data_IF_045594221096
#
_entry.id   IF_045594221096
#
_cell.length_a   1.000
_cell.length_b   1.000
_cell.length_c   1.000
_cell.angle_alpha   90.00
_cell.angle_beta   90.00
_cell.angle_gamma   90.00
#
_symmetry.space_group_name_H-M   'P 1'
#
loop_
_entity.id
_entity.type
_entity.pdbx_description
1 polymer ?
#
# COMPACT_ATOMS: atom_id res chain seq x y z
N UNK A 1 -4.10 20.66 2.73
CA UNK A 1 -3.35 21.34 3.05
C UNK A 1 -3.65 22.98 2.09
N UNK A 2 -3.24 22.75 0.68
CA UNK A 2 -3.03 23.83 -0.35
C UNK A 2 -4.26 24.34 -0.60
N UNK A 3 -5.65 23.44 -0.79
CA UNK A 3 -6.85 24.26 -1.37
C UNK A 3 -7.49 24.74 0.16
N UNK A 4 -7.18 24.38 1.65
CA UNK A 4 -7.59 24.77 2.64
C UNK A 4 -6.84 26.52 2.93
N UNK A 5 -5.08 26.27 2.69
CA UNK A 5 -4.43 27.58 2.21
C UNK A 5 -4.63 28.41 1.47
N UNK A 6 -5.81 27.87 0.30
CA UNK A 6 -5.79 29.21 -0.85
C UNK A 6 -7.11 29.72 -0.68
N UNK A 7 -8.39 29.28 -0.36
CA UNK A 7 -9.84 29.11 0.55
C UNK A 7 -10.42 30.22 1.68
N UNK A 8 -9.53 29.81 2.31
CA UNK A 8 -9.48 30.86 3.92
C UNK A 8 -8.84 32.07 3.77
N UNK A 9 -9.67 32.94 3.86
CA UNK A 9 -9.50 34.67 4.03
C UNK A 9 -8.41 34.87 5.08
N UNK A 10 -7.17 35.56 4.38
CA UNK A 10 -6.04 36.07 5.19
C UNK A 10 -6.27 36.70 6.86
N UNK A 11 -7.41 37.12 6.63
CA UNK A 11 -8.07 37.95 8.14
C UNK A 11 -8.31 37.00 9.46
N UNK A 12 -8.67 35.20 8.77
CA UNK A 12 -8.71 34.33 10.12
C UNK A 12 -7.45 33.85 10.38
N UNK A 13 -6.43 34.07 9.87
CA UNK A 13 -5.19 33.46 9.99
C UNK A 13 -4.72 33.46 11.40
N UNK A 14 -4.76 34.90 12.12
CA UNK A 14 -3.90 35.04 13.03
C UNK A 14 -5.08 34.60 14.43
N UNK A 15 -6.62 34.22 14.26
CA UNK A 15 -7.37 33.79 15.37
C UNK A 15 -6.49 32.19 16.23
N UNK A 16 -6.84 31.81 17.16
CA UNK A 16 -6.47 30.95 17.89
C UNK A 16 -6.86 29.52 17.52
N UNK A 17 -8.08 29.68 16.75
CA UNK A 17 -8.90 28.46 15.77
C UNK A 17 -7.85 28.01 14.56
N UNK A 18 -6.97 28.73 14.25
CA UNK A 18 -6.52 28.33 13.17
C UNK A 18 -5.10 27.61 13.00
N UNK A 19 -4.45 28.06 14.32
CA UNK A 19 -3.53 27.58 15.13
C UNK A 19 -3.61 26.67 15.51
N UNK A 20 -5.10 26.05 15.84
CA UNK A 20 -5.28 24.82 16.24
C UNK A 20 -5.44 24.11 15.42
N UNK A 21 -6.26 24.39 14.46
CA UNK A 21 -6.44 23.65 13.13
C UNK A 21 -5.01 22.97 12.31
N UNK A 22 -4.01 24.13 12.04
CA UNK A 22 -2.97 23.79 11.59
C UNK A 22 -2.03 22.58 12.45
N UNK A 23 -2.21 22.86 13.51
CA UNK A 23 -1.60 22.09 14.74
C UNK A 23 -1.97 20.32 14.06
N UNK A 24 -3.58 20.44 14.55
CA UNK A 24 -4.26 19.25 14.50
C UNK A 24 -3.76 18.50 12.74
N UNK A 25 -3.71 19.30 12.04
CA UNK A 25 -3.17 18.90 10.51
C UNK A 25 -1.91 18.45 10.58
N UNK A 26 -1.27 19.32 10.71
CA UNK A 26 0.36 18.60 11.28
C UNK A 26 0.65 17.55 12.01
N UNK A 27 -0.29 17.15 13.19
CA UNK A 27 -0.01 15.69 13.82
C UNK A 27 -0.92 15.07 12.76
N UNK A 28 -1.93 15.20 12.02
CA UNK A 28 -2.53 14.05 11.61
C UNK A 28 -1.44 13.54 10.10
N UNK A 29 -1.18 14.72 9.69
CA UNK A 29 -0.04 14.34 8.70
C UNK A 29 1.56 13.55 9.09
N UNK A 30 1.78 13.49 10.63
CA UNK A 30 3.15 13.31 10.95
C UNK A 30 2.70 11.85 11.61
N UNK A 31 1.59 12.06 12.13
CA UNK A 31 0.94 10.23 12.68
C UNK A 31 0.89 9.43 11.17
N UNK A 32 0.71 9.88 10.34
CA UNK A 32 0.03 9.29 9.19
C UNK A 32 1.81 8.85 7.71
N UNK A 33 2.78 9.78 8.36
CA UNK A 33 3.95 9.75 7.64
C UNK A 33 4.56 8.10 8.88
N UNK A 34 4.46 8.55 10.13
CA UNK A 34 5.03 7.30 11.02
C UNK A 34 4.66 6.32 10.83
N UNK A 35 2.91 6.69 11.08
CA UNK A 35 2.11 5.11 10.13
C UNK A 35 2.86 4.07 9.21
N UNK A 36 2.91 5.14 7.97
CA UNK A 36 3.39 4.72 6.68
C UNK A 36 4.32 3.74 7.23
N UNK A 37 5.36 4.13 7.44
CA UNK A 37 7.14 4.08 8.03
C UNK A 37 7.29 2.68 8.83
N UNK A 38 6.40 2.71 10.02
CA UNK A 38 5.90 1.47 10.58
C UNK A 38 5.02 0.57 9.86
N UNK A 39 4.35 0.43 9.28
CA UNK A 39 3.48 -0.42 8.36
C UNK A 39 4.69 -1.29 6.99
N UNK A 40 5.34 0.07 6.73
CA UNK A 40 6.42 -0.30 5.46
C UNK A 40 7.41 -1.07 6.35
N UNK A 41 7.72 -1.46 7.09
CA UNK A 41 8.82 -1.94 8.23
C UNK A 41 8.08 -3.01 8.31
N UNK A 42 6.96 -3.55 8.91
CA UNK A 42 6.30 -4.51 9.56
C UNK A 42 6.11 -5.35 7.61
N UNK A 43 5.93 -4.99 6.85
CA UNK A 43 5.33 -5.18 5.64
C UNK A 43 6.71 -6.11 4.69
N UNK A 44 7.75 -4.89 4.83
CA UNK A 44 9.22 -5.40 4.45
C UNK A 44 9.85 -6.65 5.10
N UNK A 45 9.60 -6.54 6.38
CA UNK A 45 9.88 -8.15 7.40
C UNK A 45 9.05 -8.90 6.75
N UNK A 46 7.86 -8.71 6.49
CA UNK A 46 7.21 -10.21 6.20
C UNK A 46 7.11 -10.81 5.09
N UNK A 47 7.62 -9.92 3.61
CA UNK A 47 7.15 -9.81 2.53
C UNK A 47 8.74 -9.55 1.83
N UNK A 48 9.38 -9.11 2.33
CA UNK A 48 11.07 -8.17 1.50
C UNK A 48 10.64 -7.81 0.27
N UNK A 49 9.45 -7.03 0.30
CA UNK A 49 9.26 -6.10 -1.21
C UNK A 49 8.98 -4.66 -0.24
N UNK A 50 8.41 -3.64 -1.07
CA UNK A 50 7.94 -2.71 -0.64
C UNK A 50 6.14 -3.03 -0.92
N UNK A 51 5.36 -2.00 -0.49
CA UNK A 51 3.90 -2.06 -0.90
C UNK A 51 3.46 -2.28 -1.92
N UNK A 52 2.58 -3.60 -2.27
CA UNK A 52 2.25 -3.93 -3.83
C UNK A 52 0.75 -4.52 -3.59
N UNK A 53 0.44 -5.38 -4.90
CA UNK A 53 -1.05 -5.80 -4.53
C UNK A 53 -1.46 -6.56 -3.15
N UNK A 54 -0.41 -6.88 -2.51
CA UNK A 54 -0.60 -7.89 -1.34
C UNK A 54 -1.26 -6.73 0.05
N UNK A 55 -0.66 -5.61 -0.59
CA UNK A 55 -0.71 -4.28 0.72
C UNK A 55 -2.03 -4.10 0.10
N UNK A 56 -3.04 -3.65 -1.01
CA UNK A 56 -4.06 -3.72 -1.43
C UNK A 56 -5.13 -4.34 -0.91
N UNK A 57 -4.99 -5.69 -1.04
CA UNK A 57 -5.89 -7.05 -0.41
C UNK A 57 -6.08 -6.91 0.92
N UNK A 58 -5.22 -6.63 1.19
CA UNK A 58 -5.07 -6.41 2.92
C UNK A 58 -6.33 -4.73 3.50
N UNK A 59 -6.36 -4.40 2.63
CA UNK A 59 -7.45 -3.14 3.08
C UNK A 59 -8.60 -3.48 2.46
N UNK A 60 -8.55 -4.29 1.45
CA UNK A 60 -10.19 -5.01 0.73
C UNK A 60 -11.05 -5.95 1.90
N UNK A 61 -9.68 -6.51 2.42
CA UNK A 61 -10.06 -8.52 3.18
C UNK A 61 -10.33 -7.96 4.37
N UNK A 62 -10.58 -6.88 5.16
CA UNK A 62 -10.09 -6.51 6.21
C UNK A 62 -10.57 -7.31 7.61
N UNK A 63 -11.89 -8.27 7.75
CA UNK A 63 -12.26 -8.89 8.70
C UNK A 63 -10.98 -9.94 9.46
N UNK A 64 -10.29 -10.50 7.71
CA UNK A 64 -9.22 -11.74 8.44
C UNK A 64 -8.09 -11.36 8.88
N UNK A 65 -7.54 -10.22 7.85
CA UNK A 65 -6.15 -9.58 7.87
C UNK A 65 -5.84 -8.80 9.65
N UNK A 66 -7.47 -8.24 9.78
CA UNK A 66 -7.03 -7.47 11.39
C UNK A 66 -7.11 -8.78 12.27
N UNK A 67 -7.97 -9.39 12.28
CA UNK A 67 -8.04 -11.19 13.37
C UNK A 67 -6.24 -11.55 13.35
N UNK A 68 -5.55 -11.44 12.64
CA UNK A 68 -4.18 -11.92 12.20
C UNK A 68 -3.44 -11.01 12.59
N UNK A 69 -3.46 -9.61 12.53
CA UNK A 69 -2.19 -8.32 13.21
C UNK A 69 -2.65 -8.27 14.48
N UNK A 70 -4.04 -8.49 14.82
CA UNK A 70 -4.50 -8.57 16.43
C UNK A 70 -3.51 -9.58 17.12
N UNK A 71 -3.33 -10.57 16.70
CA UNK A 71 -3.09 -12.14 17.41
C UNK A 71 -1.82 -11.92 17.30
N UNK A 72 -0.99 -11.29 15.50
CA UNK A 72 0.65 -11.11 15.86
C UNK A 72 1.38 -10.36 16.32
N UNK A 73 0.36 -9.03 16.33
CA UNK A 73 1.27 -8.21 17.40
C UNK A 73 0.65 -7.19 18.12
N UNK A 74 1.22 -6.23 19.10
CA UNK A 74 0.91 -5.75 20.03
C UNK A 74 0.17 -4.56 19.64
N UNK A 75 -0.90 -4.11 19.09
CA UNK A 75 -1.35 -3.29 18.16
C UNK A 75 -1.76 -1.99 19.01
N UNK A 76 -1.97 -2.28 20.30
CA UNK A 76 -2.53 -0.80 20.96
C UNK A 76 -1.38 -0.05 21.37
N UNK A 77 -0.32 -1.08 21.74
CA UNK A 77 1.06 -0.49 22.50
C UNK A 77 1.73 0.40 20.80
N UNK A 78 1.97 -0.44 19.74
CA UNK A 78 1.75 0.43 18.59
C UNK A 78 1.46 1.56 18.43
N UNK A 79 0.17 1.52 18.64
CA UNK A 79 -0.88 2.64 18.17
C UNK A 79 -0.94 3.69 19.65
N UNK A 80 -0.10 3.63 20.50
CA UNK A 80 0.27 4.52 22.00
C UNK A 80 1.40 4.85 22.19
N UNK A 81 2.42 4.35 20.94
CA UNK A 81 3.91 4.58 20.70
C UNK A 81 3.49 5.90 19.67
N UNK A 82 2.93 5.40 18.94
CA UNK A 82 2.87 6.21 17.63
C UNK A 82 2.03 7.48 17.99
N UNK A 83 0.78 7.51 18.82
CA UNK A 83 0.60 8.80 19.03
C UNK A 83 1.34 9.72 19.86
N UNK A 84 1.81 9.21 20.83
CA UNK A 84 2.94 9.53 21.79
C UNK A 84 3.82 10.60 20.58
N UNK A 85 4.70 9.62 19.94
CA UNK A 85 5.88 10.11 19.34
C UNK A 85 5.33 11.24 18.10
N UNK A 86 4.09 11.36 17.78
CA UNK A 86 3.55 12.17 16.70
C UNK A 86 2.78 13.18 17.56
N UNK A 87 2.30 13.14 18.92
CA UNK A 87 2.10 13.76 19.61
C UNK A 87 3.45 15.15 20.11
N UNK A 88 4.68 14.54 20.30
CA UNK A 88 5.84 15.11 20.97
C UNK A 88 6.75 15.50 19.44
N UNK A 89 6.73 15.09 18.17
CA UNK A 89 7.09 15.84 17.42
C UNK A 89 6.20 17.31 16.58
N UNK A 90 4.93 16.94 16.81
CA UNK A 90 4.21 17.97 16.33
C UNK A 90 4.60 19.29 17.41
N UNK A 91 4.65 18.96 18.83
CA UNK A 91 4.85 19.29 19.19
C UNK A 91 5.87 20.46 19.61
N UNK A 92 7.11 19.68 19.70
CA UNK A 92 8.56 20.33 19.37
C UNK A 92 8.44 21.47 17.88
N UNK A 93 7.44 20.99 17.03
CA UNK A 93 7.74 21.86 15.90
C UNK A 93 6.53 23.16 16.24
N UNK A 94 5.68 23.13 17.20
CA UNK A 94 4.46 24.29 17.37
C UNK A 94 4.74 25.29 17.06
N UNK A 95 5.96 25.93 17.07
CA UNK A 95 6.73 27.52 17.28
C UNK A 95 7.19 27.80 15.58
N UNK A 96 7.87 26.62 15.15
CA UNK A 96 7.58 26.51 13.13
C UNK A 96 6.39 27.07 12.44
N UNK A 97 5.22 25.68 13.22
CA UNK A 97 3.95 25.98 12.39
C UNK A 97 3.09 27.43 12.76
N UNK A 98 3.63 28.09 14.14
CA UNK A 98 3.12 29.21 14.50
C UNK A 98 4.04 30.28 13.65
N UNK A 99 4.61 30.10 13.18
CA UNK A 99 5.20 31.31 12.52
C UNK A 99 4.80 31.11 11.09
N UNK A 100 4.51 30.31 10.24
CA UNK A 100 3.65 30.32 9.06
C UNK A 100 2.62 30.98 9.18
N UNK A 101 2.08 31.22 9.95
CA UNK A 101 1.01 32.18 10.03
C UNK A 101 0.37 33.46 10.75
N UNK A 102 2.02 33.88 10.76
CA UNK A 102 2.33 35.31 10.91
C UNK A 102 2.36 36.04 10.03
N UNK A 103 3.19 35.50 8.97
CA UNK A 103 3.08 36.32 7.23
C UNK A 103 1.87 36.39 6.57
N UNK A 104 1.36 37.60 6.71
CA UNK A 104 0.44 37.95 5.48
C UNK A 104 1.11 38.03 4.11
N UNK A 105 0.39 36.97 3.44
CA UNK A 105 0.47 36.58 1.94
C UNK A 105 -0.72 37.02 0.82
N UNK A 106 -0.08 38.35 0.35
CA UNK A 106 -1.30 38.69 -1.11
C UNK A 106 -2.00 37.50 -1.87
N UNK A 107 -2.95 37.30 -1.99
CA UNK A 107 -3.76 36.00 -3.07
C UNK A 107 -3.40 36.28 -3.63
N UNK A 108 -2.67 36.63 -5.15
CA UNK A 108 -1.90 36.63 -5.87
C UNK A 108 -0.77 35.58 -5.91
N UNK A 109 0.04 35.98 -4.83
CA UNK A 109 1.07 35.08 -4.39
C UNK A 109 1.00 34.19 -4.02
N UNK A 110 -0.11 33.40 -3.08
CA UNK A 110 -0.57 32.22 -2.60
C UNK A 110 -1.35 31.27 -3.95
N UNK A 111 -1.89 32.26 -4.71
CA UNK A 111 -2.38 31.22 -5.85
C UNK A 111 -1.14 30.97 -6.90
N UNK A 112 0.05 31.66 -7.47
CA UNK A 112 0.79 31.21 -7.65
C UNK A 112 1.70 30.23 -6.87
N UNK A 113 1.72 30.17 -5.36
CA UNK A 113 2.54 29.00 -4.67
C UNK A 113 1.42 27.49 -4.71
N UNK A 114 0.39 27.44 -4.90
CA UNK A 114 -0.84 26.63 -4.55
C UNK A 114 -0.72 26.27 -6.81
N UNK A 115 -0.70 26.92 -7.46
CA UNK A 115 -0.30 26.09 -8.52
C UNK A 115 1.11 25.43 -9.27
N UNK A 116 2.42 26.03 -8.25
CA UNK A 116 3.29 25.47 -8.37
C UNK A 116 3.04 24.13 -7.49
N UNK A 117 3.08 24.11 -6.03
CA UNK A 117 2.85 22.69 -5.76
C UNK A 117 1.62 22.23 -6.16
N UNK A 118 0.56 22.40 -6.59
CA UNK A 118 -0.39 21.55 -7.66
C UNK A 118 0.19 20.67 -8.87
N UNK A 119 0.93 21.52 -9.56
CA UNK A 119 1.80 21.14 -10.69
C UNK A 119 2.45 19.94 -10.22
N UNK A 120 3.27 19.85 -9.06
CA UNK A 120 3.83 18.63 -8.79
C UNK A 120 3.64 17.12 -8.65
N UNK A 121 2.45 17.29 -7.98
CA UNK A 121 1.89 15.61 -8.07
C UNK A 121 1.44 15.39 -9.31
N UNK A 122 0.94 16.16 -10.36
CA UNK A 122 0.61 16.13 -11.72
C UNK A 122 1.48 15.88 -12.39
N UNK A 123 2.45 16.77 -12.34
CA UNK A 123 4.08 16.80 -13.09
C UNK A 123 4.71 15.22 -12.87
N UNK A 124 4.60 14.60 -11.36
CA UNK A 124 5.04 13.20 -11.07
C UNK A 124 3.78 12.13 -11.86
N UNK A 125 2.91 12.22 -11.84
CA UNK A 125 1.57 11.54 -12.69
C UNK A 125 2.05 10.67 -13.95
N UNK A 126 2.43 11.94 -14.47
CA UNK A 126 3.27 11.79 -16.36
C UNK A 126 4.98 11.76 -16.48
N UNK A 127 5.24 12.16 -15.65
CA UNK A 127 6.80 12.17 -15.79
C UNK A 127 7.33 10.95 -15.50
N UNK A 128 6.95 10.39 -13.98
CA UNK A 128 7.25 9.04 -13.41
C UNK A 128 7.14 7.60 -13.96
N UNK A 129 7.64 6.94 -14.32
CA UNK A 129 7.21 5.62 -14.49
C UNK A 129 7.56 4.74 -13.42
N UNK A 130 6.59 3.92 -13.19
CA UNK A 130 7.06 3.06 -12.21
C UNK A 130 8.57 2.06 -12.63
N UNK A 131 8.48 1.96 -13.29
CA UNK A 131 9.44 0.75 -14.59
C UNK A 131 11.19 1.44 -13.92
N UNK A 132 11.18 2.73 -13.91
CA UNK A 132 12.39 3.28 -13.07
C UNK A 132 13.11 2.75 -12.06
N UNK A 133 12.35 2.00 -11.29
CA UNK A 133 12.63 0.78 -9.98
C UNK A 133 13.54 -0.50 -10.65
N UNK A 134 13.14 -1.18 -12.03
CA UNK A 134 13.17 -2.63 -12.15
C UNK A 134 14.35 -2.34 -13.30
N UNK A 135 15.89 -2.23 -12.51
CA UNK A 135 16.84 -1.88 -13.21
C UNK A 135 17.96 -3.02 -12.79
N UNK A 136 17.47 -3.87 -12.00
CA UNK A 136 18.98 -5.00 -11.64
C UNK A 136 17.86 -6.11 -11.64
N UNK A 137 18.83 -7.30 -12.24
CA UNK A 137 18.26 -8.91 -11.98
C UNK A 137 17.51 -9.43 -10.79
N UNK A 138 18.11 -8.46 -9.59
CA UNK A 138 17.93 -8.61 -8.48
C UNK A 138 16.35 -7.81 -8.05
N UNK A 139 15.90 -8.81 -7.41
CA UNK A 139 14.45 -8.37 -7.31
C UNK A 139 14.70 -7.49 -5.83
N UNK A 140 14.69 -7.77 -5.12
CA UNK A 140 15.20 -7.24 -3.54
C UNK A 140 16.14 -5.75 -4.03
N UNK A 141 17.23 -5.57 -4.84
CA UNK A 141 17.62 -4.22 -5.10
C UNK A 141 16.65 -3.57 -5.71
N UNK A 142 15.67 -3.83 -6.73
CA UNK A 142 14.68 -2.93 -7.06
C UNK A 142 13.52 -2.54 -6.23
N UNK A 143 12.82 -3.65 -5.51
CA UNK A 143 12.46 -3.31 -4.31
C UNK A 143 12.96 -2.20 -3.47
N UNK A 144 13.79 -2.33 -3.05
CA UNK A 144 14.72 -1.28 -2.07
C UNK A 144 14.78 0.35 -2.62
N UNK A 145 14.98 0.29 -4.46
CA UNK A 145 15.28 1.61 -4.87
C UNK A 145 13.89 2.18 -5.35
N UNK A 146 12.88 1.17 -5.16
CA UNK A 146 11.42 2.24 -5.00
C UNK A 146 10.79 3.01 -3.39
N UNK A 147 9.73 3.45 -3.92
CA UNK A 147 8.82 4.19 -2.29
C UNK A 147 7.79 3.54 -2.32
N UNK A 148 7.45 3.26 -1.09
CA UNK A 148 6.31 2.43 -0.88
C UNK A 148 4.98 3.29 -0.88
N UNK A 149 4.61 4.45 -0.46
CA UNK A 149 3.73 5.34 -0.85
C UNK A 149 3.06 5.30 -2.29
N UNK A 150 4.56 5.51 -3.37
CA UNK A 150 3.85 5.43 -4.79
C UNK A 150 3.63 4.03 -5.54
N UNK A 151 4.60 2.85 -4.67
CA UNK A 151 4.39 1.56 -5.06
C UNK A 151 2.65 1.18 -4.42
N UNK A 152 2.50 1.48 -3.34
CA UNK A 152 0.56 1.42 -2.64
C UNK A 152 0.12 2.47 -3.94
N UNK A 153 0.42 3.06 -4.17
CA UNK A 153 -0.38 4.10 -5.09
C UNK A 153 -0.74 3.08 -6.56
N UNK A 154 0.10 2.52 -6.92
CA UNK A 154 0.32 2.42 -8.19
C UNK A 154 -0.27 0.88 -8.18
N UNK A 155 -0.03 0.44 -7.07
CA UNK A 155 -0.72 -1.40 -7.07
C UNK A 155 -2.55 -1.07 -7.18
N UNK A 156 -2.57 0.23 -6.23
CA UNK A 156 -3.81 0.63 -6.19
C UNK A 156 -4.91 0.28 -7.43
N UNK A 157 -4.19 1.08 -8.13
CA UNK A 157 -4.90 1.58 -9.77
C UNK A 157 -4.66 0.03 -10.72
N UNK A 158 -3.72 -1.13 -10.61
CA UNK A 158 -2.86 -1.93 -11.65
C UNK A 158 -2.68 -3.24 -10.52
N UNK A 159 -4.24 -3.57 -9.90
CA UNK A 159 -4.26 -4.29 -8.71
C UNK A 159 -4.30 -6.24 -9.06
N UNK A 160 -3.04 -6.23 -9.33
CA UNK A 160 -2.88 -7.65 -10.48
C UNK A 160 -1.67 -8.41 -9.51
N UNK A 161 -1.24 -9.56 -9.33
CA UNK A 161 -0.34 -10.18 -8.72
C UNK A 161 0.58 -10.60 -9.92
N UNK A 162 1.95 -10.17 -10.03
CA UNK A 162 2.71 -10.70 -11.01
C UNK A 162 3.19 -11.85 -10.34
N UNK A 163 2.96 -13.04 -11.11
CA UNK A 163 3.04 -14.02 -10.59
C UNK A 163 4.68 -15.05 -10.84
N UNK A 164 5.03 -13.94 -12.00
CA UNK A 164 6.29 -14.29 -12.58
C UNK A 164 7.66 -13.92 -11.82
N UNK A 165 6.98 -12.88 -11.40
CA UNK A 165 7.95 -11.78 -10.28
C UNK A 165 7.93 -12.72 -9.22
N UNK A 166 6.96 -13.12 -8.55
CA UNK A 166 7.50 -13.84 -7.16
C UNK A 166 7.33 -15.14 -7.10
N UNK A 167 7.09 -15.96 -7.81
CA UNK A 167 7.11 -17.53 -7.72
C UNK A 167 8.65 -17.67 -8.86
N UNK A 168 9.31 -18.73 -8.49
CA UNK A 168 10.33 -19.39 -9.99
C UNK A 168 9.09 -20.29 -10.73
N UNK A 169 8.95 -19.91 -11.63
CA UNK A 169 8.43 -20.99 -12.23
C UNK A 169 9.04 -21.50 -13.34
N UNK A 170 8.57 -22.72 -13.66
CA UNK A 170 9.30 -23.31 -14.97
C UNK A 170 8.34 -22.81 -16.24
N UNK A 171 8.80 -23.32 -17.11
CA UNK A 171 8.41 -23.09 -18.71
C UNK A 171 6.25 -24.28 -18.77
N UNK A 172 5.30 -23.80 -19.41
CA UNK A 172 4.49 -24.28 -18.91
C UNK A 172 4.65 -25.81 -19.53
N UNK A 173 5.19 -25.88 -20.74
CA UNK A 173 4.77 -27.24 -21.33
C UNK A 173 5.78 -28.23 -20.34
N UNK A 174 6.98 -27.85 -19.58
CA UNK A 174 7.68 -28.72 -18.99
C UNK A 174 6.74 -28.62 -17.48
N UNK A 175 6.14 -28.03 -16.87
CA UNK A 175 5.18 -28.04 -15.72
C UNK A 175 4.24 -29.49 -16.15
N UNK A 176 3.47 -28.91 -17.01
CA UNK A 176 2.41 -29.44 -17.58
C UNK A 176 2.71 -31.36 -17.99
N UNK A 177 4.32 -31.55 -18.51
CA UNK A 177 4.93 -32.68 -18.55
C UNK A 177 4.82 -33.45 -17.31
N UNK A 178 5.83 -32.88 -16.36
CA UNK A 178 6.18 -33.28 -14.95
C UNK A 178 4.74 -33.21 -14.32
N UNK A 179 3.62 -33.03 -14.13
CA UNK A 179 2.62 -33.04 -13.57
C UNK A 179 1.97 -34.10 -14.44
N UNK A 180 1.39 -34.34 -15.56
CA UNK A 180 1.25 -35.48 -16.16
C UNK A 180 1.98 -36.82 -16.04
N UNK A 181 3.39 -36.69 -15.52
CA UNK A 181 4.27 -37.76 -15.20
C UNK A 181 4.33 -38.27 -13.62
N UNK A 182 3.83 -37.42 -13.05
CA UNK A 182 3.60 -37.46 -11.47
C UNK A 182 1.89 -38.22 -11.29
N UNK A 183 1.01 -37.22 -11.91
CA UNK A 183 -0.28 -37.53 -11.09
C UNK A 183 -1.02 -38.60 -12.16
N UNK A 184 -0.93 -38.48 -13.25
CA UNK A 184 -1.40 -39.33 -14.14
C UNK A 184 -1.09 -40.80 -14.36
N UNK A 185 -1.38 -41.79 -13.80
CA UNK A 185 -1.07 -42.63 -14.36
C UNK A 185 -2.35 -43.73 -15.00
N UNK A 186 -3.61 -43.37 -15.26
CA UNK A 186 -4.31 -44.19 -15.87
C UNK A 186 -5.51 -43.76 -16.46
N UNK A 187 -6.13 -42.48 -16.68
CA UNK A 187 -7.38 -41.90 -17.05
C UNK A 187 -7.72 -40.82 -18.01
N UNK A 188 -6.94 -39.85 -18.17
CA UNK A 188 -7.15 -38.60 -18.90
C UNK A 188 -7.11 -38.32 -20.08
N UNK A 189 -8.05 -38.38 -20.68
CA UNK A 189 -8.37 -37.52 -22.59
C UNK A 189 -7.12 -36.36 -22.72
N UNK A 190 -6.30 -36.47 -23.60
CA UNK A 190 -5.34 -35.29 -23.49
C UNK A 190 -5.92 -34.22 -24.31
N UNK A 191 -5.87 -32.96 -23.86
CA UNK A 191 -6.73 -31.71 -24.24
C UNK A 191 -5.72 -30.61 -24.61
N UNK A 192 -4.54 -30.45 -25.12
CA UNK A 192 -3.68 -29.08 -25.43
C UNK A 192 -2.97 -29.17 -23.88
N UNK A 193 -2.94 -28.17 -23.67
CA UNK A 193 -2.21 -27.55 -22.42
C UNK A 193 -3.11 -27.90 -21.20
N UNK A 194 -3.83 -28.40 -21.08
CA UNK A 194 -5.45 -28.61 -19.96
C UNK A 194 -5.17 -29.92 -19.82
N UNK A 195 -6.20 -30.66 -18.79
CA UNK A 195 -5.92 -32.41 -18.56
C UNK A 195 -6.90 -31.99 -17.57
N UNK A 196 -8.33 -33.10 -18.80
CA UNK A 196 -9.82 -33.35 -17.77
C UNK A 196 -9.77 -34.85 -16.82
N UNK A 197 -10.20 -34.92 -15.78
CA UNK A 197 -10.81 -35.81 -15.14
C UNK A 197 -11.98 -36.11 -14.87
N UNK A 198 -12.63 -37.32 -15.70
CA UNK A 198 -13.59 -37.96 -14.90
C UNK A 198 -13.39 -38.64 -13.83
N UNK A 199 -13.81 -38.58 -13.11
CA UNK A 199 -13.95 -39.54 -11.75
C UNK A 199 -15.09 -39.88 -11.97
N UNK A 200 -14.97 -41.28 -11.85
CA UNK A 200 -15.98 -42.21 -11.73
C UNK A 200 -15.77 -42.91 -10.39
N UNK A 201 -16.93 -42.90 -9.68
CA UNK A 201 -17.14 -43.51 -8.60
C UNK A 201 -17.06 -44.92 -8.44
N UNK A 202 -16.20 -45.84 -8.29
CA UNK A 202 -16.28 -47.25 -8.06
C UNK A 202 -17.17 -47.91 -7.12
N UNK A 203 -17.60 -46.74 -5.85
CA UNK A 203 -18.65 -47.20 -4.92
C UNK A 203 -19.87 -46.32 -5.05
N UNK A 204 -20.89 -47.16 -4.28
CA UNK A 204 -22.55 -46.40 -3.98
C UNK A 204 -22.21 -45.26 -2.95
N UNK A 205 -23.14 -44.30 -3.89
CA UNK A 205 -23.31 -42.93 -3.79
C UNK A 205 -23.43 -42.64 -1.76
N UNK A 206 -22.94 -42.33 -0.79
CA UNK A 206 -22.94 -42.55 0.03
C UNK A 206 -24.29 -40.82 0.04
N UNK A 207 -25.29 -41.11 1.11
CA UNK A 207 -25.96 -39.48 1.62
C UNK A 207 -25.74 -39.25 2.85
N UNK A 208 -24.96 -38.55 2.59
CA UNK A 208 -24.37 -37.71 3.27
C UNK A 208 -25.16 -35.98 3.82
N UNK A 209 -25.76 -35.71 4.96
CA UNK A 209 -26.59 -34.58 4.98
C UNK A 209 -25.70 -33.23 5.29
N UNK A 210 -24.05 -33.37 5.40
CA UNK A 210 -23.80 -32.15 5.24
C UNK A 210 -22.51 -32.64 4.12
N UNK A 211 -22.00 -31.92 2.89
CA UNK A 211 -21.13 -31.78 1.80
C UNK A 211 -19.95 -30.40 2.07
N UNK A 212 -18.81 -30.86 2.67
CA UNK A 212 -17.73 -29.67 2.59
C UNK A 212 -17.34 -29.30 1.18
#
# INVERSE_FOLDING_TARGET
MVLYLWLFPAKWFGKRFNKIVLLLYFFVIIATLIANAISEFIFWEEFSVRFNFIAVDYLVYTTEVIGNIRQSYPINTILAILFIVSALLTYGLRNLIWQATTTQTKFKQRSKLAMVILLAPLATYFLVNHKWKTQSDNQYVNELSGNGMYDFGFAFWHNELDYDTFYKTLPVKDAVSLFRKTFIKDSLQKTGSYSTRNIVSTEKPNQMNVVL
#
